data_IF_134769109613
#
_entry.id   IF_134769109613
#
_cell.length_a   1.000
_cell.length_b   1.000
_cell.length_c   1.000
_cell.angle_alpha   90.00
_cell.angle_beta   90.00
_cell.angle_gamma   90.00
#
_symmetry.space_group_name_H-M   'P 1'
#
loop_
_entity.id
_entity.type
_entity.pdbx_description
1 polymer ?
#
# COMPACT_ATOMS: atom_id res chain seq x y z
N UNK A 1 38.08 1.28 -24.68
CA UNK A 1 37.14 -0.03 -24.29
C UNK A 1 36.55 0.35 -22.62
N UNK A 2 35.62 1.08 -22.47
CA UNK A 2 35.33 1.27 -21.18
C UNK A 2 34.01 0.01 -20.44
N UNK A 3 34.69 -0.86 -19.68
CA UNK A 3 33.90 -1.64 -19.00
C UNK A 3 32.85 -0.94 -18.01
N UNK A 4 31.65 -1.04 -18.17
CA UNK A 4 30.63 -0.79 -17.65
C UNK A 4 30.23 -1.88 -16.65
N UNK A 5 30.46 -1.73 -15.03
CA UNK A 5 30.09 -2.87 -13.55
C UNK A 5 28.68 -2.20 -14.01
N UNK A 6 27.83 -3.49 -13.88
CA UNK A 6 26.44 -3.35 -13.01
C UNK A 6 26.35 -3.51 -11.71
N UNK A 7 26.54 -2.24 -11.49
CA UNK A 7 25.95 -2.64 -9.78
C UNK A 7 25.13 -2.66 -9.67
N UNK A 8 24.50 -4.28 -9.40
CA UNK A 8 23.15 -4.34 -9.92
C UNK A 8 22.94 -4.31 -7.80
N UNK A 9 22.64 -3.46 -7.37
CA UNK A 9 22.37 -3.52 -5.85
C UNK A 9 21.03 -4.76 -5.88
N UNK A 10 21.39 -5.58 -5.49
CA UNK A 10 20.56 -6.44 -5.13
C UNK A 10 20.23 -6.15 -3.56
N UNK A 11 19.43 -5.76 -2.98
CA UNK A 11 18.79 -5.56 -2.06
C UNK A 11 17.97 -6.65 -1.82
N UNK A 12 18.38 -8.09 -1.22
CA UNK A 12 17.88 -9.14 -1.11
C UNK A 12 16.55 -8.91 0.09
N UNK A 13 15.11 -8.16 -0.60
CA UNK A 13 14.64 -8.01 0.27
C UNK A 13 13.62 -9.62 -0.43
N UNK A 14 13.40 -10.13 1.34
CA UNK A 14 12.62 -11.29 1.70
C UNK A 14 11.41 -10.73 0.59
N UNK A 15 10.83 -12.03 0.26
CA UNK A 15 9.70 -12.18 -1.16
C UNK A 15 8.48 -11.21 0.23
N UNK A 16 8.79 -11.40 1.54
CA UNK A 16 7.06 -11.20 2.62
C UNK A 16 8.00 -9.54 2.57
N UNK A 17 9.18 -8.89 2.10
CA UNK A 17 9.66 -7.38 2.28
C UNK A 17 9.02 -6.70 0.59
N UNK A 18 9.05 -7.15 -0.31
CA UNK A 18 8.38 -7.36 -1.46
C UNK A 18 6.93 -6.99 -1.70
N UNK A 19 6.09 -8.15 -1.21
CA UNK A 19 4.77 -8.15 -0.87
C UNK A 19 4.32 -7.08 -0.16
N UNK A 20 4.85 -6.54 1.02
CA UNK A 20 4.35 -5.63 1.43
C UNK A 20 4.64 -4.14 0.84
N UNK A 21 5.60 -3.98 -0.02
CA UNK A 21 6.43 -2.70 -0.67
C UNK A 21 4.97 -2.78 -1.67
N UNK A 22 4.47 -3.71 -1.98
CA UNK A 22 3.28 -3.76 -3.30
C UNK A 22 2.26 -3.39 -2.44
N UNK A 23 1.84 -3.96 -1.54
CA UNK A 23 0.78 -3.69 -0.44
C UNK A 23 0.47 -2.19 -0.27
N UNK A 24 1.63 -1.59 0.07
CA UNK A 24 1.99 -0.12 0.80
C UNK A 24 1.42 0.67 -0.66
N UNK A 25 1.81 0.42 -2.04
CA UNK A 25 2.00 1.07 -2.92
C UNK A 25 0.52 0.95 -3.11
N UNK A 26 -0.09 -0.09 -3.02
CA UNK A 26 -2.04 -0.20 -3.11
C UNK A 26 -2.47 0.30 -2.44
N UNK A 27 -2.12 0.83 -1.23
CA UNK A 27 -3.01 1.77 -0.29
C UNK A 27 -2.66 3.01 -0.62
N UNK A 28 -1.76 3.58 -1.15
CA UNK A 28 -1.40 4.80 -1.80
C UNK A 28 -2.46 5.34 -3.14
N UNK A 29 -2.07 4.32 -4.27
CA UNK A 29 -3.15 4.48 -4.93
C UNK A 29 -5.19 4.33 -4.71
N UNK A 30 -5.23 3.91 -3.66
CA UNK A 30 -6.84 3.50 -3.29
C UNK A 30 -6.87 4.76 -2.59
N UNK A 31 -6.50 5.73 -1.46
CA UNK A 31 -6.35 7.18 -1.13
C UNK A 31 -6.22 8.18 -2.41
N UNK A 32 -5.42 7.90 -3.12
CA UNK A 32 -5.56 8.84 -4.06
C UNK A 32 -7.07 8.53 -5.31
N UNK A 33 -7.72 7.53 -5.29
CA UNK A 33 -8.44 7.13 -6.23
C UNK A 33 -9.90 7.76 -5.37
N UNK A 34 -9.73 7.40 -4.14
CA UNK A 34 -10.88 7.86 -3.12
C UNK A 34 -11.15 9.34 -3.24
N UNK A 35 -9.48 10.45 -2.94
CA UNK A 35 -9.99 11.76 -2.88
C UNK A 35 -10.41 12.29 -4.38
N UNK A 36 -10.38 11.45 -5.31
CA UNK A 36 -10.74 12.27 -6.80
C UNK A 36 -12.68 11.44 -7.04
N UNK A 37 -12.61 11.03 -5.93
CA UNK A 37 -14.28 11.19 -6.04
C UNK A 37 -15.31 11.83 -5.27
N UNK A 38 -16.46 12.44 -6.00
CA UNK A 38 -17.04 12.96 -5.50
C UNK A 38 -17.65 12.45 -3.99
N UNK A 39 -17.74 13.69 -3.03
CA UNK A 39 -18.72 13.35 -1.34
C UNK A 39 -19.53 12.55 -1.20
N UNK A 40 -20.56 12.80 -2.08
CA UNK A 40 -21.58 12.09 -2.02
C UNK A 40 -22.01 10.72 -2.74
N UNK A 41 -21.16 10.07 -3.69
CA UNK A 41 -20.97 9.05 -4.14
C UNK A 41 -20.42 7.91 -2.96
N UNK A 42 -21.41 6.62 -2.78
CA UNK A 42 -21.38 5.62 -2.44
C UNK A 42 -20.01 5.00 -3.34
N UNK A 43 -19.50 4.46 -2.10
CA UNK A 43 -18.22 3.24 -2.23
C UNK A 43 -18.32 2.24 -1.92
N UNK A 44 -17.92 0.99 -1.96
CA UNK A 44 -18.22 -0.32 -1.07
C UNK A 44 -16.30 -1.25 -0.81
N UNK A 45 -16.51 -1.58 0.24
CA UNK A 45 -15.57 -2.01 0.40
C UNK A 45 -16.23 -3.64 0.72
N UNK A 46 -14.65 -4.34 -0.09
CA UNK A 46 -15.04 -5.64 -0.10
C UNK A 46 -14.42 -7.07 1.31
N UNK A 47 -15.10 -7.71 2.52
CA UNK A 47 -15.10 -8.32 2.86
C UNK A 47 -15.26 -9.79 2.59
N UNK A 48 -14.31 -10.76 2.11
CA UNK A 48 -14.15 -11.53 1.29
C UNK A 48 -14.93 -11.81 -0.15
N UNK A 49 -15.86 -12.40 0.43
CA UNK A 49 -17.37 -12.36 -1.11
C UNK A 49 -18.17 -11.49 -0.86
N UNK A 50 -18.11 -10.71 0.22
CA UNK A 50 -19.03 -9.24 0.57
C UNK A 50 -18.60 -7.85 0.30
N UNK A 51 -19.89 -7.53 -0.04
CA UNK A 51 -19.48 -5.85 -0.73
C UNK A 51 -20.56 -5.47 0.97
N UNK A 52 -19.79 -4.21 0.90
CA UNK A 52 -20.33 -3.09 1.88
C UNK A 52 -20.14 -1.99 1.78
N UNK A 53 -21.37 -1.37 2.02
CA UNK A 53 -21.50 0.59 1.38
C UNK A 53 -21.07 0.65 2.07
N UNK A 54 -20.30 1.83 2.18
CA UNK A 54 -19.38 2.98 3.17
C UNK A 54 -19.61 3.76 2.19
N UNK A 55 -18.82 5.24 3.18
CA UNK A 55 -19.08 6.75 2.65
C UNK A 55 -17.51 6.76 2.02
N UNK A 56 -16.84 7.63 1.02
CA UNK A 56 -15.52 8.02 0.98
C UNK A 56 -14.73 8.54 2.49
N UNK A 57 -15.44 9.29 3.28
CA UNK A 57 -14.83 9.72 4.65
C UNK A 57 -13.98 8.48 5.43
N UNK A 58 -15.40 7.28 5.05
CA UNK A 58 -14.93 6.44 6.20
C UNK A 58 -14.03 5.67 5.31
N UNK A 59 -14.11 5.13 4.05
CA UNK A 59 -13.34 4.59 3.41
C UNK A 59 -11.81 4.88 3.17
N UNK A 60 -11.37 6.50 3.01
CA UNK A 60 -10.25 6.85 3.46
C UNK A 60 -9.90 6.67 4.62
N UNK A 61 -10.19 6.99 5.80
CA UNK A 61 -9.86 6.70 7.15
C UNK A 61 -9.61 5.28 7.41
N UNK A 62 -10.08 3.82 6.75
CA UNK A 62 -9.81 3.01 6.70
C UNK A 62 -8.85 2.74 6.13
N UNK A 63 -8.61 2.99 4.88
CA UNK A 63 -7.56 3.14 4.31
C UNK A 63 -5.82 3.61 4.46
N UNK A 64 -6.50 4.54 4.92
CA UNK A 64 -5.00 5.19 5.62
C UNK A 64 -4.14 4.79 7.08
N UNK A 65 -5.57 4.01 7.82
CA UNK A 65 -4.91 2.63 8.75
C UNK A 65 -4.51 1.73 8.00
N UNK A 66 -4.57 1.21 7.07
CA UNK A 66 -4.11 0.08 6.51
C UNK A 66 -2.79 0.61 5.87
N UNK A 67 -2.47 1.31 5.44
CA UNK A 67 -1.34 2.45 5.15
C UNK A 67 -0.73 2.55 6.45
N UNK A 68 -0.72 3.09 7.28
CA UNK A 68 0.11 3.36 8.49
C UNK A 68 0.37 2.00 8.86
N UNK A 69 -0.33 1.23 9.13
CA UNK A 69 -0.14 -0.15 9.49
C UNK A 69 0.94 -1.24 8.91
N UNK A 70 0.59 -0.75 7.52
CA UNK A 70 1.35 -1.08 6.67
C UNK A 70 2.89 -0.64 6.60
N UNK A 71 3.29 0.32 6.74
CA UNK A 71 4.11 1.13 6.78
C UNK A 71 5.33 1.14 8.06
N UNK A 72 4.48 0.73 9.24
CA UNK A 72 5.28 0.65 10.31
C UNK A 72 5.87 -0.56 10.51
N UNK A 73 4.93 -2.03 9.93
CA UNK A 73 5.44 -3.14 9.47
C UNK A 73 6.74 -3.40 9.34
N UNK A 74 6.77 -2.24 7.76
CA UNK A 74 8.04 -2.36 6.96
C UNK A 74 9.30 -1.66 7.41
N UNK A 75 8.96 -0.58 8.08
CA UNK A 75 9.45 -0.32 9.74
C UNK A 75 10.18 -0.84 10.56
N UNK A 76 9.30 -1.77 10.87
CA UNK A 76 10.26 -2.69 11.82
C UNK A 76 10.89 -3.96 11.16
N UNK A 77 10.61 -4.43 10.17
CA UNK A 77 11.55 -5.65 9.42
C UNK A 77 13.07 -4.58 9.30
N UNK A 78 12.81 -3.41 8.71
CA UNK A 78 13.91 -2.26 8.45
C UNK A 78 14.93 -2.31 9.54
N UNK A 79 14.33 -2.04 10.96
CA UNK A 79 15.28 -1.36 11.75
C UNK A 79 15.51 -3.00 12.62
N UNK A 80 14.85 -4.13 12.45
CA UNK A 80 15.48 -5.68 12.87
C UNK A 80 16.75 -6.06 12.12
N UNK A 81 17.20 -5.54 10.85
CA UNK A 81 18.56 -6.10 9.96
C UNK A 81 19.37 -5.14 10.39
#
# INVERSE_FOLDING_TARGET
MASISPSSSNSTSTPYVTDLTKQLRLHEVALAELNNHPSSRAVYRKNGNLFFRTTIQTATAMEQKELESTKSKLEGLNSSS
#
